data_IF_313314943610
#
_entry.id   IF_313314943610
#
_cell.length_a   1.000
_cell.length_b   1.000
_cell.length_c   1.000
_cell.angle_alpha   90.00
_cell.angle_beta   90.00
_cell.angle_gamma   90.00
#
_symmetry.space_group_name_H-M   'P 1'
#
loop_
_entity.id
_entity.type
_entity.pdbx_description
1 polymer ?
#
# COMPACT_ATOMS: atom_id res chain seq x y z
N UNK A 1 3.61 18.57 28.57
CA UNK A 1 3.50 18.05 27.66
C UNK A 1 5.03 18.45 26.84
N UNK A 2 5.89 17.18 26.58
CA UNK A 2 7.11 17.80 26.32
C UNK A 2 6.78 17.82 24.32
N UNK A 3 7.55 19.01 24.00
CA UNK A 3 7.38 19.89 22.95
C UNK A 3 8.16 19.15 21.72
N UNK A 4 9.10 18.64 21.82
CA UNK A 4 9.97 17.86 20.94
C UNK A 4 11.01 16.65 21.16
N UNK A 5 10.46 16.04 20.17
CA UNK A 5 11.29 14.37 20.04
C UNK A 5 12.25 14.54 20.88
N UNK A 6 13.07 15.47 21.16
CA UNK A 6 14.58 15.37 21.57
C UNK A 6 14.45 15.20 23.38
N UNK A 7 13.22 16.16 23.53
CA UNK A 7 12.71 16.15 24.94
C UNK A 7 12.02 14.80 25.20
N UNK A 8 10.85 14.37 24.65
CA UNK A 8 10.85 13.14 24.31
C UNK A 8 11.60 11.87 24.47
N UNK A 9 12.83 11.65 23.62
CA UNK A 9 13.84 10.74 23.72
C UNK A 9 14.62 10.69 25.29
N UNK A 10 14.71 12.07 26.02
CA UNK A 10 15.45 12.30 27.33
C UNK A 10 14.64 11.58 28.10
N UNK A 11 13.53 12.05 28.50
CA UNK A 11 11.94 11.97 29.54
C UNK A 11 12.36 10.32 29.29
N UNK A 12 12.15 9.34 28.20
CA UNK A 12 12.33 8.29 27.58
C UNK A 12 13.31 7.05 28.38
N UNK A 13 14.64 7.69 28.40
CA UNK A 13 15.96 7.47 28.82
C UNK A 13 16.20 6.14 27.28
N UNK A 14 15.54 6.46 26.25
CA UNK A 14 16.22 5.70 25.09
C UNK A 14 17.68 6.18 24.42
N UNK A 15 18.18 5.39 24.57
CA UNK A 15 19.82 5.63 23.96
C UNK A 15 20.23 5.50 22.51
N UNK A 16 19.24 4.87 21.57
CA UNK A 16 19.49 5.13 20.56
C UNK A 16 17.73 5.08 19.49
N UNK A 17 17.31 6.07 18.76
CA UNK A 17 16.50 6.16 17.87
C UNK A 17 16.66 4.34 17.08
N UNK A 18 15.82 4.00 17.49
CA UNK A 18 15.27 2.53 15.97
C UNK A 18 14.27 2.78 15.66
N UNK A 19 13.89 2.93 13.95
CA UNK A 19 12.99 3.16 13.39
C UNK A 19 12.33 1.99 13.30
N UNK A 20 11.57 2.17 14.25
CA UNK A 20 9.84 0.80 14.29
C UNK A 20 9.45 1.17 12.96
N UNK A 21 9.38 0.01 12.18
CA UNK A 21 8.61 -0.10 10.96
C UNK A 21 7.16 -0.75 11.52
N UNK A 22 6.17 0.24 12.22
CA UNK A 22 5.03 0.01 12.87
C UNK A 22 4.41 -0.47 11.63
N UNK A 23 4.48 -2.53 11.61
CA UNK A 23 3.21 -2.42 10.71
C UNK A 23 1.56 -2.01 11.00
N UNK A 24 1.04 -1.27 10.85
CA UNK A 24 -0.29 -0.55 10.50
C UNK A 24 -1.23 -1.19 10.20
N UNK A 25 -0.97 -2.57 11.27
CA UNK A 25 -2.13 -3.61 11.77
C UNK A 25 -2.76 -3.07 12.91
N UNK A 26 -3.81 -2.21 13.39
CA UNK A 26 -4.72 -1.68 14.61
C UNK A 26 -5.53 -0.61 14.62
N UNK A 27 -5.90 -0.19 15.14
CA UNK A 27 -7.13 0.87 15.16
C UNK A 27 -7.00 1.91 14.24
N UNK A 28 -5.74 1.87 14.05
CA UNK A 28 -5.02 3.18 13.46
C UNK A 28 -4.56 2.58 11.48
N UNK A 29 -5.00 1.62 11.22
CA UNK A 29 -5.06 1.25 10.26
C UNK A 29 -6.28 1.86 9.09
N UNK A 30 -7.53 1.88 9.41
CA UNK A 30 -8.41 2.83 8.87
C UNK A 30 -8.06 4.00 9.06
N UNK A 31 -7.59 4.83 9.84
CA UNK A 31 -7.16 6.21 9.62
C UNK A 31 -6.53 6.69 8.24
N UNK A 32 -5.54 5.68 8.25
CA UNK A 32 -4.04 5.47 7.11
C UNK A 32 -4.86 5.61 5.85
N UNK A 33 -5.56 4.60 5.75
CA UNK A 33 -6.46 3.61 4.93
C UNK A 33 -7.36 5.51 4.36
N UNK A 34 -7.90 5.84 5.05
CA UNK A 34 -8.26 7.16 5.06
C UNK A 34 -7.96 8.15 4.28
N UNK A 35 -6.34 8.73 4.96
CA UNK A 35 -5.64 9.64 4.49
C UNK A 35 -5.60 8.87 3.45
N UNK A 36 -4.89 7.97 2.51
CA UNK A 36 -4.50 7.53 1.41
C UNK A 36 -5.50 7.70 0.05
N UNK A 37 -6.83 7.14 0.71
CA UNK A 37 -7.95 7.20 0.21
C UNK A 37 -8.32 8.79 -0.53
N UNK A 38 -8.08 9.39 0.43
CA UNK A 38 -8.32 11.04 0.29
C UNK A 38 -6.94 11.49 -0.78
N UNK A 39 -6.24 11.09 -0.57
CA UNK A 39 -4.89 11.74 -1.96
C UNK A 39 -5.28 11.02 -3.45
N UNK A 40 -5.71 9.57 -3.23
CA UNK A 40 -5.62 8.93 -4.30
C UNK A 40 -6.68 9.30 -5.38
N UNK A 41 -7.92 9.34 -4.36
CA UNK A 41 -9.46 9.63 -5.33
C UNK A 41 -9.56 10.80 -5.56
N UNK A 42 -9.79 11.12 -6.87
CA UNK A 42 -10.02 12.54 -7.68
C UNK A 42 -11.16 13.13 -7.80
N UNK A 43 -12.39 13.92 -7.73
CA UNK A 43 -13.56 14.02 -7.89
C UNK A 43 -13.19 14.71 -9.51
N UNK A 44 -13.29 13.99 -10.32
CA UNK A 44 -13.38 14.63 -11.84
C UNK A 44 -14.74 15.38 -12.04
N UNK A 45 -13.96 16.52 -12.17
CA UNK A 45 -15.14 17.82 -12.73
C UNK A 45 -16.57 17.90 -12.41
N UNK A 46 -17.11 16.70 -12.08
CA UNK A 46 -18.80 16.76 -11.84
C UNK A 46 -18.76 16.00 -10.58
N UNK A 47 -20.03 15.65 -9.89
CA UNK A 47 -20.81 15.38 -9.15
C UNK A 47 -20.55 13.71 -8.98
N UNK A 48 -19.91 13.07 -10.18
CA UNK A 48 -19.80 11.71 -9.90
C UNK A 48 -18.69 11.30 -8.68
N UNK A 49 -18.96 9.43 -9.10
CA UNK A 49 -17.89 8.78 -7.58
C UNK A 49 -16.68 9.41 -8.15
N UNK A 50 -15.90 9.64 -6.90
CA UNK A 50 -14.20 9.92 -7.04
C UNK A 50 -13.48 8.59 -7.39
N UNK A 51 -12.43 8.84 -8.18
CA UNK A 51 -11.68 7.19 -8.46
C UNK A 51 -10.90 8.05 -8.75
N UNK A 52 -9.82 6.64 -8.68
CA UNK A 52 -8.30 7.35 -9.11
C UNK A 52 -8.02 6.66 -10.53
N UNK A 53 -7.37 8.29 -11.15
CA UNK A 53 -7.32 8.02 -12.64
C UNK A 53 -6.08 7.33 -13.23
N UNK A 54 -5.38 6.54 -12.31
CA UNK A 54 -4.50 5.26 -12.60
C UNK A 54 -4.97 3.82 -13.06
N UNK A 55 -6.15 4.03 -12.06
CA UNK A 55 -7.06 2.57 -12.73
C UNK A 55 -7.56 3.14 -13.92
N UNK A 56 -6.97 2.49 -14.98
CA UNK A 56 -7.26 2.16 -16.42
C UNK A 56 -7.52 0.32 -16.57
N UNK A 57 -7.19 -0.24 -15.81
CA UNK A 57 -7.40 -2.15 -15.74
C UNK A 57 -8.60 -2.59 -15.08
N UNK A 58 -10.35 -2.69 -15.67
CA UNK A 58 -11.23 -3.23 -14.81
C UNK A 58 -11.10 -4.50 -14.57
N UNK A 59 -11.07 -5.31 -13.72
CA UNK A 59 -11.21 -6.89 -13.66
C UNK A 59 -12.30 -7.09 -12.59
N UNK A 60 -13.03 -8.17 -12.34
CA UNK A 60 -13.99 -8.56 -11.29
C UNK A 60 -13.29 -9.29 -10.36
N UNK A 61 -13.22 -8.93 -9.26
CA UNK A 61 -13.07 -9.64 -7.92
C UNK A 61 -14.13 -10.24 -7.19
N UNK A 62 -13.97 -11.52 -7.22
CA UNK A 62 -14.65 -12.58 -5.85
C UNK A 62 -14.56 -12.16 -4.76
N UNK A 63 -15.56 -11.77 -3.90
CA UNK A 63 -15.41 -11.74 -2.88
C UNK A 63 -16.37 -12.47 -1.65
N UNK A 64 -16.01 -13.41 -0.97
CA UNK A 64 -16.80 -13.91 0.91
C UNK A 64 -17.90 -12.28 0.98
N UNK A 65 -19.36 -13.38 1.02
CA UNK A 65 -20.27 -12.00 1.71
C UNK A 65 -20.23 -11.13 2.80
N UNK A 66 -19.38 -11.76 4.07
CA UNK A 66 -18.91 -11.53 5.03
C UNK A 66 -17.71 -10.07 4.77
N UNK A 67 -17.04 -10.63 3.70
CA UNK A 67 -15.71 -9.57 3.58
C UNK A 67 -16.42 -8.29 2.73
N UNK A 68 -17.89 -8.42 1.96
CA UNK A 68 -18.54 -6.94 0.77
C UNK A 68 -18.84 -6.31 1.98
N UNK A 69 -19.59 -7.10 3.20
CA UNK A 69 -20.09 -6.37 4.45
C UNK A 69 -19.52 -5.58 4.95
N UNK A 70 -18.15 -6.54 5.43
CA UNK A 70 -16.90 -5.27 5.64
C UNK A 70 -16.49 -4.09 5.10
N UNK A 71 -16.05 -4.96 4.07
CA UNK A 71 -16.02 -3.25 2.63
C UNK A 71 -16.77 -2.21 2.42
N UNK A 72 -18.25 -2.40 2.73
CA UNK A 72 -19.57 -1.97 2.68
C UNK A 72 -19.13 -0.92 4.03
N UNK A 73 -19.43 -1.57 5.07
CA UNK A 73 -19.07 -0.86 6.63
C UNK A 73 -18.12 0.41 6.27
N UNK A 74 -16.66 0.06 5.81
CA UNK A 74 -15.50 0.38 5.89
C UNK A 74 -15.73 1.91 4.89
N UNK A 75 -16.46 1.70 3.69
CA UNK A 75 -16.76 2.77 2.40
C UNK A 75 -17.69 3.70 3.06
N UNK A 76 -18.48 3.12 3.98
CA UNK A 76 -19.57 4.30 4.71
C UNK A 76 -18.95 5.36 5.24
N UNK A 77 -18.24 4.50 6.69
CA UNK A 77 -17.76 5.74 7.56
C UNK A 77 -16.37 5.97 6.73
N UNK A 78 -15.59 6.27 5.69
CA UNK A 78 -14.82 7.00 4.83
C UNK A 78 -15.49 7.95 3.89
N UNK A 79 -16.60 7.78 3.60
CA UNK A 79 -17.64 8.43 2.91
C UNK A 79 -17.96 9.33 3.68
N UNK A 80 -17.96 11.14 2.60
CA UNK A 80 -18.16 12.44 3.50
C UNK A 80 -18.83 12.94 2.10
N UNK A 81 -20.09 13.67 3.10
CA UNK A 81 -21.08 14.70 2.15
C UNK A 81 -20.49 14.89 1.21
N UNK A 82 -19.42 15.37 0.81
CA UNK A 82 -18.17 15.93 -0.47
C UNK A 82 -17.98 14.83 -0.93
N UNK A 83 -18.00 13.96 -0.16
CA UNK A 83 -16.84 12.48 -0.92
C UNK A 83 -17.41 11.05 -0.84
N UNK A 84 -18.20 10.38 -1.97
CA UNK A 84 -18.51 9.32 -1.45
C UNK A 84 -17.28 7.82 -2.20
N UNK A 85 -17.40 6.99 -0.87
CA UNK A 85 -16.14 6.17 -1.75
C UNK A 85 -17.14 4.96 -1.44
N UNK A 86 -16.99 3.86 -2.28
CA UNK A 86 -17.35 2.47 -2.51
C UNK A 86 -16.51 1.14 -2.34
N UNK A 87 -17.80 0.39 -1.77
CA UNK A 87 -16.46 -0.72 -1.17
C UNK A 87 -15.61 -1.46 -2.12
N UNK A 88 -15.90 -1.35 -4.01
CA UNK A 88 -15.04 -1.69 -4.56
C UNK A 88 -13.92 -0.87 -5.10
N UNK A 89 -13.80 0.54 -4.50
CA UNK A 89 -12.77 1.39 -4.42
C UNK A 89 -12.09 1.43 -3.21
N UNK A 90 -12.12 0.94 -1.80
CA UNK A 90 -11.98 0.68 -0.60
C UNK A 90 -11.35 -0.93 -1.12
N UNK A 91 -11.60 -1.98 -1.81
CA UNK A 91 -11.06 -3.12 -1.82
C UNK A 91 -9.74 -2.95 -3.23
N UNK A 92 -10.19 -1.82 -4.10
CA UNK A 92 -8.96 -1.84 -5.04
C UNK A 92 -7.62 -1.52 -4.19
N UNK A 93 -7.97 0.02 -3.20
CA UNK A 93 -6.90 -0.02 -2.90
C UNK A 93 -6.18 -0.82 -2.04
N UNK A 94 -6.81 -1.42 -1.22
CA UNK A 94 -6.03 -2.34 -0.17
C UNK A 94 -5.62 -3.74 -0.76
N UNK A 95 -6.23 -3.85 -2.14
CA UNK A 95 -5.12 -4.94 -2.83
C UNK A 95 -4.21 -3.81 -3.64
N UNK A 96 -3.82 -2.67 -4.16
CA UNK A 96 -2.90 -2.35 -4.21
C UNK A 96 -1.54 -2.33 -3.45
N UNK A 97 -2.27 -1.96 -2.10
CA UNK A 97 -1.05 -1.61 -1.05
C UNK A 97 -0.76 -2.64 -0.95
N UNK A 98 -1.47 -3.38 -0.47
CA UNK A 98 -0.88 -5.15 -0.23
C UNK A 98 0.06 -5.84 -1.47
N UNK A 99 -0.25 -5.54 -2.59
CA UNK A 99 0.79 -5.83 -4.05
C UNK A 99 1.76 -5.38 -3.60
N UNK A 100 1.77 -4.02 -2.93
CA UNK A 100 2.70 -2.96 -2.86
C UNK A 100 3.89 -3.23 -1.91
N UNK A 101 3.11 -3.60 -0.31
CA UNK A 101 4.21 -4.44 0.75
C UNK A 101 4.41 -5.66 0.27
N UNK A 102 3.99 -6.48 -0.50
CA UNK A 102 4.84 -7.72 -0.92
C UNK A 102 5.84 -7.78 -1.65
N UNK A 103 5.83 -6.82 -2.65
CA UNK A 103 6.90 -6.74 -4.00
C UNK A 103 7.87 -6.06 -2.67
N UNK A 104 7.81 -4.87 -1.92
CA UNK A 104 8.85 -4.63 -0.90
C UNK A 104 9.41 -5.48 -0.49
N UNK A 105 8.58 -6.63 0.82
CA UNK A 105 8.84 -7.31 1.47
C UNK A 105 9.94 -9.21 0.42
N UNK A 106 9.43 -8.53 -1.06
CA UNK A 106 10.13 -9.93 -1.41
C UNK A 106 10.91 -9.65 -2.48
N UNK A 107 11.79 -8.21 -2.75
CA UNK A 107 13.21 -7.66 -2.98
C UNK A 107 13.98 -8.54 -2.55
N UNK A 108 14.78 -9.43 -3.28
CA UNK A 108 15.48 -10.13 -2.84
C UNK A 108 16.76 -8.68 -2.60
N UNK A 109 17.42 -8.86 -1.65
CA UNK A 109 19.07 -8.16 -1.62
C UNK A 109 19.60 -8.19 -2.43
N UNK A 110 19.53 -7.02 -4.11
CA UNK A 110 20.25 -6.91 -5.23
C UNK A 110 22.04 -7.02 -4.54
N UNK A 111 22.64 -8.09 -4.57
CA UNK A 111 23.94 -7.71 -4.23
C UNK A 111 24.50 -9.41 -4.26
N UNK A 112 24.15 -10.62 -4.44
CA UNK A 112 24.55 -11.67 -4.99
C UNK A 112 24.26 -11.96 -6.36
N UNK A 113 25.91 -12.11 -6.58
CA UNK A 113 25.69 -12.59 -8.25
C UNK A 113 25.03 -13.75 -8.52
N UNK A 114 24.18 -13.78 -9.19
CA UNK A 114 23.60 -15.43 -9.99
C UNK A 114 24.27 -16.06 -10.63
N UNK A 115 24.70 -17.44 -10.09
CA UNK A 115 25.51 -18.14 -10.63
C UNK A 115 24.75 -19.27 -11.69
N UNK A 116 24.66 -18.91 -12.92
CA UNK A 116 24.03 -19.76 -13.51
C UNK A 116 23.85 -19.01 -15.19
N UNK A 117 24.93 -18.29 -15.98
CA UNK A 117 25.39 -18.35 -17.36
C UNK A 117 26.49 -18.68 -17.53
N UNK A 118 26.74 -19.77 -17.29
CA UNK A 118 27.95 -20.96 -17.82
C UNK A 118 27.81 -20.25 -19.29
N UNK A 119 28.89 -20.05 -19.89
CA UNK A 119 29.36 -19.36 -20.70
C UNK A 119 28.94 -20.99 -22.05
N UNK A 120 28.31 -20.05 -23.18
CA UNK A 120 28.58 -20.65 -24.11
C UNK A 120 29.60 -20.29 -25.12
N UNK A 121 30.87 -20.93 -24.89
CA UNK A 121 31.66 -20.52 -25.81
C UNK A 121 31.35 -21.44 -27.37
N UNK A 122 31.08 -20.73 -28.07
CA UNK A 122 31.12 -21.91 -29.47
C UNK A 122 32.51 -21.81 -29.98
N UNK A 123 32.92 -22.83 -29.67
CA UNK A 123 34.24 -22.94 -30.83
C UNK A 123 33.74 -23.34 -31.75
N UNK A 124 34.15 -22.51 -32.79
CA UNK A 124 33.87 -23.50 -34.24
C UNK A 124 35.09 -22.97 -34.98
N UNK A 125 36.51 -23.46 -35.42
CA UNK A 125 37.57 -23.28 -35.74
C UNK A 125 37.28 -24.12 -37.49
N UNK A 126 37.95 -23.69 -38.76
CA UNK A 126 37.95 -24.68 -39.92
C UNK A 126 36.97 -24.02 -40.83
N UNK A 127 37.25 -23.29 -41.99
CA UNK A 127 37.92 -23.81 -42.99
C UNK A 127 39.34 -22.16 -43.41
#
# INVERSE_FOLDING_TARGET
MPRSSEEMRKALGANQPVPVRTQLHGPFGVLHLQAELAERLHTGGGAGRPSDPAWTIRRLVGFRPDTWRALTEIAARLSSPRRRVSPGQVAASLIEDSVAKLRESSTPLDGEPHPGRAGRRRKSHVS
#
